data_IF_845550471925
#
_entry.id   IF_845550471925
#
_cell.length_a   1.000
_cell.length_b   1.000
_cell.length_c   1.000
_cell.angle_alpha   90.00
_cell.angle_beta   90.00
_cell.angle_gamma   90.00
#
_symmetry.space_group_name_H-M   'P 1'
#
loop_
_entity.id
_entity.type
_entity.pdbx_description
1 polymer ?
#
# COMPACT_ATOMS: atom_id res chain seq x y z
N UNK A 1 -16.48 -20.45 17.62
CA UNK A 1 -15.29 -20.25 16.45
C UNK A 1 -15.02 -19.16 15.90
N UNK A 2 -16.03 -18.86 15.46
CA UNK A 2 -16.11 -17.34 14.34
C UNK A 2 -15.73 -16.23 15.05
N UNK A 3 -15.61 -15.91 16.22
CA UNK A 3 -14.84 -14.61 16.90
C UNK A 3 -13.74 -14.60 16.73
N UNK A 4 -12.67 -15.67 17.37
CA UNK A 4 -11.29 -15.27 16.95
C UNK A 4 -10.98 -15.24 15.65
N UNK A 5 -11.58 -15.90 14.62
CA UNK A 5 -11.23 -15.84 12.83
C UNK A 5 -11.30 -14.05 12.58
N UNK A 6 -12.37 -14.02 13.06
CA UNK A 6 -13.14 -12.38 12.64
C UNK A 6 -11.68 -11.41 12.80
N UNK A 7 -11.64 -11.70 14.77
CA UNK A 7 -10.68 -10.72 15.02
C UNK A 7 -9.32 -10.63 14.97
N UNK A 8 -8.87 -11.61 14.30
CA UNK A 8 -7.52 -11.95 13.80
C UNK A 8 -7.54 -11.61 12.14
N UNK A 9 -8.62 -11.89 11.62
CA UNK A 9 -8.80 -10.93 10.34
C UNK A 9 -8.92 -9.30 10.21
N UNK A 10 -8.91 -9.02 11.20
CA UNK A 10 -9.93 -7.60 11.55
C UNK A 10 -8.32 -7.07 12.00
N UNK A 11 -7.59 -7.68 12.55
CA UNK A 11 -5.86 -7.43 12.86
C UNK A 11 -4.97 -7.77 11.85
N UNK A 12 -5.25 -8.45 11.13
CA UNK A 12 -4.51 -8.54 9.72
C UNK A 12 -5.08 -7.45 8.85
N UNK A 13 -6.22 -7.20 8.67
CA UNK A 13 -6.21 -6.10 7.89
C UNK A 13 -6.11 -4.65 8.29
N UNK A 14 -6.23 -4.42 9.27
CA UNK A 14 -4.93 -3.10 10.11
C UNK A 14 -3.95 -2.88 9.45
N UNK A 15 -3.04 -4.33 9.37
CA UNK A 15 -1.68 -4.30 8.96
C UNK A 15 -1.46 -3.97 7.54
N UNK A 16 -2.88 -4.07 6.57
CA UNK A 16 -2.64 -3.99 5.33
C UNK A 16 -2.92 -2.56 4.63
N UNK A 17 -3.47 -2.20 5.72
CA UNK A 17 -3.87 -0.71 5.68
C UNK A 17 -3.32 0.43 6.19
N UNK A 18 -1.94 -0.26 7.00
CA UNK A 18 -0.61 0.53 7.26
C UNK A 18 0.38 0.49 6.46
N UNK A 19 0.32 -0.71 5.70
CA UNK A 19 1.35 -0.84 4.83
C UNK A 19 0.85 -0.16 3.79
N UNK A 20 0.10 -0.10 3.11
CA UNK A 20 -0.99 0.92 2.56
C UNK A 20 -0.35 2.34 2.10
N UNK A 21 -0.41 2.48 3.70
CA UNK A 21 -0.29 4.22 4.38
C UNK A 21 1.26 4.25 3.96
N UNK A 22 1.87 3.33 4.23
CA UNK A 22 3.55 3.45 3.64
C UNK A 22 3.76 3.37 2.71
N UNK A 23 3.29 2.34 1.67
CA UNK A 23 3.57 2.71 0.54
C UNK A 23 3.34 3.71 -0.53
N UNK A 24 1.64 4.31 0.21
CA UNK A 24 1.90 5.57 -0.35
C UNK A 24 2.39 6.87 0.34
N UNK A 25 2.56 6.94 1.04
CA UNK A 25 3.83 8.05 1.46
C UNK A 25 5.11 7.70 0.88
N UNK A 26 5.94 6.72 0.98
CA UNK A 26 6.96 6.63 0.17
C UNK A 26 6.79 6.88 -1.12
N UNK A 27 5.65 6.80 -1.96
CA UNK A 27 5.68 7.34 -3.44
C UNK A 27 5.56 8.89 -3.24
N UNK A 28 5.04 9.43 -2.65
CA UNK A 28 4.58 11.00 -2.43
C UNK A 28 5.97 11.49 -2.10
N UNK A 29 7.11 10.83 -1.23
CA UNK A 29 8.31 10.95 -0.88
C UNK A 29 9.45 10.95 -2.29
N UNK A 30 9.26 10.18 -3.25
CA UNK A 30 10.07 9.57 -4.66
C UNK A 30 9.56 10.70 -5.38
N UNK A 31 8.44 10.90 -5.56
CA UNK A 31 7.81 12.23 -6.56
C UNK A 31 8.25 13.60 -5.91
N UNK A 32 8.53 14.02 -4.78
CA UNK A 32 8.76 15.06 -4.12
C UNK A 32 10.40 15.27 -4.83
N UNK A 33 11.57 13.99 -4.14
CA UNK A 33 12.62 13.71 -4.75
C UNK A 33 13.25 14.13 -6.34
N UNK A 34 11.78 13.57 -7.38
CA UNK A 34 11.95 14.13 -8.47
C UNK A 34 11.94 15.29 -8.98
N UNK A 35 10.90 15.76 -8.21
CA UNK A 35 11.02 17.72 -8.51
C UNK A 35 11.98 18.36 -8.06
N UNK A 36 12.41 17.85 -6.65
CA UNK A 36 14.00 18.81 -5.95
C UNK A 36 15.23 18.27 -7.35
N UNK A 37 14.97 16.99 -8.04
CA UNK A 37 15.80 16.90 -8.80
C UNK A 37 16.15 17.94 -9.82
N UNK A 38 14.48 17.74 -10.22
CA UNK A 38 14.61 19.16 -11.49
C UNK A 38 15.17 20.32 -11.86
N UNK A 39 15.20 20.78 -10.53
CA UNK A 39 15.58 22.43 -10.11
C UNK A 39 17.22 22.08 -10.00
N UNK A 40 17.77 21.03 -9.86
CA UNK A 40 19.28 21.12 -9.95
C UNK A 40 19.84 21.23 -11.46
N UNK A 41 20.93 21.81 -11.44
CA UNK A 41 21.86 21.51 -12.71
C UNK A 41 23.17 21.77 -12.21
N UNK A 42 23.61 20.69 -13.07
CA UNK A 42 23.22 20.14 -14.47
C UNK A 42 22.77 18.92 -13.37
N UNK A 43 21.78 18.12 -13.81
CA UNK A 43 20.37 16.90 -13.30
C UNK A 43 21.20 15.78 -13.11
N UNK A 44 21.27 14.90 -11.66
CA UNK A 44 21.71 13.87 -11.31
C UNK A 44 20.73 13.19 -11.82
N UNK A 45 21.06 12.58 -13.74
CA UNK A 45 20.76 11.26 -13.90
C UNK A 45 20.16 10.23 -13.36
N UNK A 46 21.55 9.33 -12.70
CA UNK A 46 21.28 8.18 -12.21
C UNK A 46 20.57 7.94 -10.90
N UNK A 47 20.32 9.32 -10.21
CA UNK A 47 19.28 9.30 -9.06
C UNK A 47 18.38 9.40 -9.45
N UNK A 48 17.77 9.95 -10.54
CA UNK A 48 16.92 10.14 -11.33
C UNK A 48 16.30 8.61 -11.47
N UNK A 49 16.97 8.29 -12.67
CA UNK A 49 16.61 6.88 -12.88
C UNK A 49 15.98 5.80 -11.63
N UNK A 50 16.72 5.82 -10.60
CA UNK A 50 16.83 5.10 -9.50
C UNK A 50 15.17 5.64 -8.94
N UNK A 51 15.07 6.39 -8.72
CA UNK A 51 13.95 7.23 -8.14
C UNK A 51 12.64 7.08 -9.07
N UNK A 52 12.59 6.54 -10.39
CA UNK A 52 11.84 6.66 -10.95
C UNK A 52 11.46 5.02 -11.01
N UNK A 53 12.51 3.78 -10.39
CA UNK A 53 12.10 2.60 -10.20
C UNK A 53 11.54 2.55 -9.01
N UNK A 54 12.11 3.32 -8.26
CA UNK A 54 11.40 3.32 -6.95
C UNK A 54 9.90 3.58 -6.81
N UNK A 55 9.43 4.58 -7.69
CA UNK A 55 8.21 4.84 -7.80
C UNK A 55 6.98 3.84 -8.31
N UNK A 56 8.09 3.54 -9.60
CA UNK A 56 7.25 2.30 -9.87
C UNK A 56 6.94 0.83 -9.06
N UNK A 57 8.12 0.31 -8.20
CA UNK A 57 7.84 -0.54 -7.38
C UNK A 57 6.65 0.00 -6.10
N UNK A 58 6.48 1.02 -6.12
CA UNK A 58 6.41 1.88 -4.84
C UNK A 58 4.36 1.70 -5.28
N UNK A 59 4.26 2.17 -6.63
CA UNK A 59 3.13 1.75 -7.09
C UNK A 59 2.07 0.71 -6.98
N UNK A 60 3.24 -0.84 -7.70
CA UNK A 60 3.06 -2.05 -7.91
C UNK A 60 2.21 -2.62 -6.51
N UNK A 61 3.42 -2.33 -5.51
CA UNK A 61 3.12 -2.39 -4.09
C UNK A 61 2.04 -1.86 -3.46
N UNK A 62 1.20 -0.44 -3.35
CA UNK A 62 0.26 0.14 -3.51
C UNK A 62 -1.05 -0.88 -4.23
N UNK A 63 -0.77 -1.12 -5.84
CA UNK A 63 -1.73 -1.53 -6.15
C UNK A 63 -1.97 -3.14 -5.72
N UNK A 64 -1.05 -3.93 -5.22
CA UNK A 64 -1.24 -5.18 -4.82
C UNK A 64 -1.74 -5.17 -3.12
N UNK A 65 -1.74 -4.34 -2.45
CA UNK A 65 -2.13 -4.01 -1.03
C UNK A 65 -3.50 -3.82 -1.42
N UNK A 66 -3.68 -2.86 -1.95
CA UNK A 66 -5.06 -2.27 -2.14
C UNK A 66 -5.78 -3.39 -2.53
N UNK A 67 -5.58 -4.51 -3.54
CA UNK A 67 -6.50 -5.69 -3.83
C UNK A 67 -6.77 -6.81 -2.69
N UNK A 68 -5.30 -6.81 -1.70
CA UNK A 68 -5.56 -7.91 -0.86
C UNK A 68 -6.60 -7.48 0.47
N UNK A 69 -6.42 -5.77 0.32
CA UNK A 69 -7.16 -5.27 1.62
C UNK A 69 -8.94 -5.98 0.84
N UNK A 70 -9.34 -5.29 -0.43
CA UNK A 70 -10.43 -5.47 -1.12
C UNK A 70 -10.84 -6.91 -0.65
N UNK A 71 -10.31 -7.88 -1.39
CA UNK A 71 -10.08 -9.64 -0.99
C UNK A 71 -10.56 -9.94 0.41
N UNK A 72 -9.81 -9.31 1.40
CA UNK A 72 -9.80 -9.92 2.72
C UNK A 72 -11.00 -9.03 3.62
N UNK A 73 -11.55 -7.83 3.22
CA UNK A 73 -12.83 -6.84 3.16
C UNK A 73 -13.54 -8.09 2.67
N UNK A 74 -13.63 -8.21 1.87
CA UNK A 74 -15.34 -9.22 1.46
C UNK A 74 -15.37 -10.46 1.77
N UNK A 75 -13.95 -11.08 2.32
CA UNK A 75 -14.03 -12.60 3.18
C UNK A 75 -14.82 -11.76 4.33
N UNK A 76 -14.40 -11.01 5.16
CA UNK A 76 -15.11 -10.42 6.39
C UNK A 76 -16.36 -10.34 6.54
N UNK A 77 -16.71 -9.75 5.56
CA UNK A 77 -17.89 -9.12 5.26
C UNK A 77 -18.89 -10.73 5.19
N UNK A 78 -17.90 -11.69 4.26
CA UNK A 78 -18.97 -12.99 4.16
C UNK A 78 -19.49 -13.21 5.22
N UNK A 79 -18.23 -13.53 5.97
CA UNK A 79 -18.41 -14.01 7.64
C UNK A 79 -19.04 -13.47 8.49
N UNK A 80 -19.14 -12.35 8.73
CA UNK A 80 -20.07 -11.34 9.37
C UNK A 80 -21.21 -11.46 8.82
N UNK A 81 -22.08 -11.70 7.80
CA UNK A 81 -23.28 -12.10 7.24
C UNK A 81 -23.53 -13.60 7.54
N UNK A 82 -22.69 -14.97 7.77
CA UNK A 82 -23.47 -15.66 7.67
C UNK A 82 -22.96 -15.91 9.38
N UNK A 83 -22.95 -15.09 10.21
CA UNK A 83 -22.91 -15.30 12.09
C UNK A 83 -24.68 -14.26 12.12
N UNK A 84 -24.91 -13.83 11.70
CA UNK A 84 -26.34 -13.67 11.50
C UNK A 84 -27.53 -14.05 11.15
N UNK A 85 -27.59 -15.28 10.71
CA UNK A 85 -28.43 -16.15 10.64
C UNK A 85 -28.63 -17.72 11.59
#
# INVERSE_FOLDING_TARGET
MNHRLISDMERDLSWWWEDLRGASARLRDYQRHLIACRQISPRPRASIALTLRQCVAARKLRAHTTLVIKARRGGLSSLLGTSAQ
#
